data_IF_552134239444
#
_entry.id   IF_552134239444
#
_cell.length_a   1.000
_cell.length_b   1.000
_cell.length_c   1.000
_cell.angle_alpha   90.00
_cell.angle_beta   90.00
_cell.angle_gamma   90.00
#
_symmetry.space_group_name_H-M   'P 1'
#
loop_
_entity.id
_entity.type
_entity.pdbx_description
1 polymer ?
#
# COMPACT_ATOMS: atom_id res chain seq x y z
N UNK A 1 43.24 -15.94 -7.69
CA UNK A 1 42.66 -14.75 -7.48
C UNK A 1 41.37 -14.91 -6.99
N UNK A 2 41.24 -14.92 -6.09
CA UNK A 2 39.70 -14.89 -5.31
C UNK A 2 40.08 -13.71 -3.89
N UNK A 3 38.95 -12.92 -5.14
CA UNK A 3 38.68 -11.26 -4.18
C UNK A 3 38.04 -11.46 -2.97
N UNK A 4 39.22 -11.06 -1.95
CA UNK A 4 38.38 -11.40 -0.33
C UNK A 4 37.60 -9.70 -0.17
N UNK A 5 36.11 -9.68 0.13
CA UNK A 5 36.02 -8.16 0.02
C UNK A 5 35.54 -8.69 1.44
N UNK A 6 36.32 -7.72 2.40
CA UNK A 6 36.29 -7.97 3.92
C UNK A 6 34.84 -6.79 4.20
N UNK A 7 33.36 -7.50 4.41
CA UNK A 7 32.05 -6.37 4.83
C UNK A 7 32.73 -6.22 5.98
N UNK A 8 32.62 -5.02 6.55
CA UNK A 8 32.25 -4.12 7.84
C UNK A 8 31.36 -4.71 8.60
N UNK A 9 31.66 -5.24 9.65
CA UNK A 9 30.60 -5.67 10.42
C UNK A 9 29.87 -4.27 11.26
N UNK A 10 29.07 -3.72 10.35
CA UNK A 10 28.46 -2.91 10.82
C UNK A 10 26.82 -2.70 10.17
N UNK A 11 26.24 -3.88 11.11
CA UNK A 11 24.66 -3.60 11.73
C UNK A 11 23.94 -3.06 10.36
N UNK A 12 23.92 -3.83 9.18
CA UNK A 12 22.71 -3.82 8.46
C UNK A 12 21.80 -4.58 8.74
N UNK A 13 21.15 -4.34 9.70
CA UNK A 13 20.04 -5.27 9.86
C UNK A 13 18.51 -4.92 8.97
N UNK A 14 18.55 -5.96 8.06
CA UNK A 14 17.44 -5.32 6.57
C UNK A 14 15.60 -4.82 8.34
N UNK A 15 15.69 -3.83 8.00
CA UNK A 15 14.29 -3.05 8.52
C UNK A 15 13.57 -4.02 8.52
N UNK A 16 13.58 -4.80 9.78
CA UNK A 16 12.47 -6.36 10.23
C UNK A 16 13.00 -7.20 11.05
N UNK A 17 14.23 -7.19 11.09
CA UNK A 17 14.72 -7.97 12.30
C UNK A 17 15.45 -8.19 13.25
N UNK A 18 14.53 -7.38 14.14
CA UNK A 18 15.64 -6.87 15.34
C UNK A 18 16.10 -8.01 16.13
N UNK A 19 17.07 -8.62 16.45
CA UNK A 19 17.82 -9.81 17.00
C UNK A 19 16.92 -9.54 18.48
N UNK A 20 15.91 -10.70 18.73
CA UNK A 20 16.04 -10.96 20.20
C UNK A 20 16.95 -11.17 21.48
N UNK A 21 17.86 -11.52 20.84
CA UNK A 21 18.80 -11.86 21.60
C UNK A 21 20.00 -10.55 22.43
N UNK A 22 19.92 -9.65 21.65
CA UNK A 22 20.42 -7.85 22.22
C UNK A 22 18.90 -7.29 23.68
N UNK A 23 17.83 -8.21 23.51
CA UNK A 23 16.85 -7.20 23.89
C UNK A 23 16.82 -8.41 25.33
N UNK A 24 17.48 -9.78 24.87
CA UNK A 24 17.40 -9.79 26.43
C UNK A 24 19.10 -10.00 27.71
N UNK A 25 19.52 -9.13 26.73
CA UNK A 25 20.78 -8.65 27.36
C UNK A 25 20.81 -7.11 28.54
N UNK A 26 19.26 -6.62 27.68
CA UNK A 26 19.32 -5.44 28.30
C UNK A 26 17.71 -5.51 29.42
N UNK A 27 17.33 -6.64 29.44
CA UNK A 27 17.10 -6.90 30.83
C UNK A 27 17.66 -7.30 32.34
N UNK A 28 17.79 -6.38 32.93
CA UNK A 28 18.53 -6.71 34.56
C UNK A 28 17.58 -7.86 34.85
N UNK A 29 18.40 -8.87 35.86
CA UNK A 29 17.88 -10.12 36.18
C UNK A 29 16.55 -10.45 37.19
N UNK A 30 15.83 -9.50 37.67
CA UNK A 30 14.74 -9.00 38.45
C UNK A 30 14.08 -9.15 37.69
N UNK A 31 12.62 -9.73 37.43
CA UNK A 31 11.11 -9.60 37.63
C UNK A 31 10.46 -10.12 35.89
N UNK A 32 10.62 -11.12 35.64
CA UNK A 32 9.70 -12.15 34.17
C UNK A 32 8.61 -11.14 34.39
N UNK A 33 8.13 -10.37 33.65
CA UNK A 33 7.08 -9.77 32.92
C UNK A 33 7.41 -9.65 31.64
N UNK A 34 6.02 -10.50 30.69
CA UNK A 34 6.59 -10.77 29.48
C UNK A 34 6.12 -9.54 29.02
N UNK A 35 7.00 -8.33 28.55
CA UNK A 35 6.39 -6.85 28.34
C UNK A 35 6.49 -7.33 26.68
N UNK A 36 5.37 -7.88 25.77
CA UNK A 36 5.21 -7.48 24.69
C UNK A 36 6.10 -6.61 23.59
N UNK A 37 6.89 -6.18 23.16
CA UNK A 37 8.05 -5.63 22.54
C UNK A 37 7.80 -5.34 21.31
N UNK A 38 7.03 -3.89 20.96
CA UNK A 38 5.67 -3.31 19.80
C UNK A 38 7.49 -2.71 18.98
N UNK A 39 7.23 -3.45 17.45
CA UNK A 39 8.39 -3.27 16.95
C UNK A 39 7.47 -2.76 15.45
N UNK A 40 7.81 -1.26 15.44
CA UNK A 40 8.26 -0.10 16.07
C UNK A 40 7.66 0.50 17.34
N UNK A 41 8.68 0.96 17.90
CA UNK A 41 8.21 1.23 19.14
C UNK A 41 7.27 2.94 19.07
N UNK A 42 6.25 2.62 19.99
CA UNK A 42 5.30 3.63 19.89
C UNK A 42 5.79 5.16 19.56
N UNK A 43 6.23 6.36 18.87
CA UNK A 43 6.35 7.78 19.32
C UNK A 43 5.95 8.59 20.11
N UNK A 44 6.18 9.62 20.84
CA UNK A 44 5.57 9.83 21.83
C UNK A 44 4.46 11.33 21.41
N UNK A 45 4.44 11.45 19.86
CA UNK A 45 3.92 12.62 19.27
C UNK A 45 3.08 12.06 18.67
N UNK A 46 1.37 12.98 19.57
CA UNK A 46 0.09 12.54 18.92
C UNK A 46 -0.22 12.22 17.69
N UNK A 47 0.49 12.96 16.92
CA UNK A 47 0.39 12.42 15.51
C UNK A 47 0.96 11.02 15.10
N UNK A 48 1.42 10.44 15.89
CA UNK A 48 1.75 8.81 15.25
C UNK A 48 0.92 8.09 15.18
N UNK A 49 0.39 7.92 13.60
CA UNK A 49 -1.01 6.73 13.26
C UNK A 49 -1.07 5.73 14.45
N UNK A 50 -0.02 5.62 15.18
CA UNK A 50 0.28 3.91 15.72
C UNK A 50 0.16 4.83 17.46
N UNK A 51 -0.79 5.90 17.63
CA UNK A 51 -1.48 6.25 19.00
C UNK A 51 -2.50 6.46 18.70
N UNK A 52 -3.26 6.32 17.52
CA UNK A 52 -4.56 6.68 16.97
C UNK A 52 -5.41 5.64 17.88
N UNK A 53 -6.45 6.31 18.19
CA UNK A 53 -7.65 5.38 18.48
C UNK A 53 -8.21 3.84 17.87
N UNK A 54 -8.50 2.71 18.57
CA UNK A 54 -8.75 1.95 17.50
C UNK A 54 -9.78 1.72 16.30
N UNK A 55 -10.81 2.85 16.96
CA UNK A 55 -12.03 3.02 15.95
C UNK A 55 -11.51 3.96 14.89
N UNK A 56 -10.89 4.84 14.69
CA UNK A 56 -10.14 5.31 13.57
C UNK A 56 -9.14 4.66 12.83
N UNK A 57 -8.34 3.91 13.38
CA UNK A 57 -7.34 2.68 12.66
C UNK A 57 -8.02 1.84 11.75
N UNK A 58 -9.80 1.25 12.43
CA UNK A 58 -10.26 0.19 11.64
C UNK A 58 -11.09 1.12 10.89
N UNK A 59 -11.58 1.95 10.80
CA UNK A 59 -12.64 3.36 9.70
C UNK A 59 -11.41 3.15 8.95
N UNK A 60 -10.00 3.80 8.92
CA UNK A 60 -9.49 3.96 8.03
C UNK A 60 -9.31 3.04 7.06
N UNK A 61 -8.56 1.63 8.02
CA UNK A 61 -8.20 -0.09 7.08
C UNK A 61 -9.55 -0.09 6.30
N UNK A 62 -10.86 0.15 6.91
CA UNK A 62 -11.89 -0.43 5.99
C UNK A 62 -12.46 0.29 5.07
N UNK A 63 -11.87 2.00 4.85
CA UNK A 63 -12.00 2.77 3.91
C UNK A 63 -11.04 2.32 2.72
N UNK A 64 -10.11 1.53 3.42
CA UNK A 64 -8.48 1.78 2.62
C UNK A 64 -9.09 0.19 1.69
N UNK A 65 -9.79 -1.34 2.43
CA UNK A 65 -10.28 -2.28 1.94
C UNK A 65 -11.20 -2.29 1.17
N UNK A 66 -12.06 -1.01 0.99
CA UNK A 66 -13.43 -0.78 0.46
C UNK A 66 -13.00 -0.08 -0.93
N UNK A 67 -12.07 0.64 -0.73
CA UNK A 67 -11.27 1.43 -2.26
C UNK A 67 -10.40 0.27 -3.40
N UNK A 68 -9.52 -0.60 -2.38
CA UNK A 68 -9.09 -1.80 -2.97
C UNK A 68 -9.37 -2.99 -3.64
N UNK A 69 -10.96 -3.00 -3.00
CA UNK A 69 -12.30 -3.97 -3.59
C UNK A 69 -12.79 -3.12 -4.55
N UNK A 70 -13.03 -2.23 -4.93
CA UNK A 70 -13.45 -1.14 -5.58
C UNK A 70 -12.81 -1.34 -7.10
N UNK A 71 -11.14 -1.12 -6.76
CA UNK A 71 -10.23 -1.17 -7.55
C UNK A 71 -9.98 -2.24 -8.43
N UNK A 72 -10.26 -3.73 -7.97
CA UNK A 72 -10.07 -4.72 -7.84
C UNK A 72 -10.86 -5.04 -9.19
N UNK A 73 -12.14 -4.60 -8.40
CA UNK A 73 -13.41 -4.71 -9.78
C UNK A 73 -13.53 -4.30 -10.76
N UNK A 74 -12.21 -2.49 -10.88
CA UNK A 74 -12.58 -2.45 -12.42
C UNK A 74 -11.78 -3.43 -13.83
N UNK A 75 -11.19 -4.61 -13.03
CA UNK A 75 -10.87 -5.65 -14.08
C UNK A 75 -11.45 -6.41 -14.88
N UNK A 76 -12.12 -7.45 -14.05
CA UNK A 76 -13.51 -7.94 -14.96
C UNK A 76 -14.67 -7.41 -15.06
N UNK A 77 -15.18 -6.29 -14.72
CA UNK A 77 -15.96 -5.47 -14.59
C UNK A 77 -17.06 -5.93 -16.00
N UNK A 78 -16.16 -6.01 -17.43
CA UNK A 78 -16.32 -6.44 -18.56
C UNK A 78 -16.51 -7.78 -19.18
N UNK A 79 -15.86 -8.24 -18.25
CA UNK A 79 -15.53 -10.36 -18.95
C UNK A 79 -16.62 -10.24 -19.45
N UNK A 80 -18.19 -10.62 -18.72
CA UNK A 80 -19.15 -11.01 -18.95
C UNK A 80 -20.18 -10.54 -20.00
N UNK A 81 -20.04 -9.45 -20.22
CA UNK A 81 -19.94 -8.68 -21.45
C UNK A 81 -19.14 -8.73 -22.13
N UNK A 82 -18.25 -8.94 -22.67
CA UNK A 82 -17.47 -9.11 -24.15
C UNK A 82 -17.82 -9.57 -25.15
N UNK A 83 -18.65 -10.34 -25.18
CA UNK A 83 -19.16 -10.70 -26.58
C UNK A 83 -20.35 -10.02 -27.08
N UNK A 84 -21.22 -9.90 -26.15
CA UNK A 84 -21.88 -8.13 -26.37
C UNK A 84 -21.40 -7.43 -26.93
N UNK A 85 -20.39 -7.12 -26.27
CA UNK A 85 -19.64 -5.54 -26.64
C UNK A 85 -19.07 -5.51 -28.34
N UNK A 86 -18.16 -6.78 -27.92
CA UNK A 86 -17.50 -6.75 -29.60
C UNK A 86 -18.44 -7.14 -30.25
N UNK A 87 -19.25 -7.74 -30.58
CA UNK A 87 -20.48 -7.49 -31.26
C UNK A 87 -21.63 -5.90 -31.58
N UNK A 88 -21.48 -5.22 -30.59
CA UNK A 88 -22.26 -3.64 -30.81
C UNK A 88 -20.80 -2.80 -30.89
N UNK A 89 -19.90 -3.14 -31.05
CA UNK A 89 -18.47 -2.17 -31.62
C UNK A 89 -17.99 -2.84 -32.94
N UNK A 90 -18.92 -4.15 -33.65
CA UNK A 90 -18.12 -4.40 -34.68
C UNK A 90 -16.32 -4.47 -34.70
N UNK A 91 -16.27 -5.40 -33.47
CA UNK A 91 -14.80 -5.27 -33.10
C UNK A 91 -14.60 -6.83 -32.85
N UNK A 92 -13.28 -7.69 -33.67
CA UNK A 92 -13.02 -8.85 -33.16
C UNK A 92 -12.65 -9.03 -31.68
N UNK A 93 -12.73 -10.19 -30.60
CA UNK A 93 -13.03 -10.61 -29.45
C UNK A 93 -11.41 -10.43 -29.00
N UNK A 94 -10.78 -10.55 -29.98
CA UNK A 94 -8.77 -10.39 -29.30
C UNK A 94 -8.62 -8.98 -29.49
N UNK A 95 -9.67 -7.65 -29.97
CA UNK A 95 -9.65 -6.17 -29.20
C UNK A 95 -9.97 -6.78 -27.97
N UNK A 96 -11.00 -7.20 -27.69
CA UNK A 96 -11.44 -6.65 -26.45
C UNK A 96 -10.81 -7.71 -25.28
N UNK A 97 -10.11 -8.48 -25.92
CA UNK A 97 -8.87 -8.35 -25.00
C UNK A 97 -7.61 -7.41 -24.64
N UNK A 98 -7.29 -7.26 -25.62
CA UNK A 98 -6.44 -6.45 -25.69
C UNK A 98 -7.21 -5.11 -24.96
N UNK A 99 -7.83 -4.62 -24.90
CA UNK A 99 -8.34 -3.58 -24.02
C UNK A 99 -8.15 -4.23 -22.68
N UNK A 100 -8.49 -5.38 -22.42
CA UNK A 100 -8.56 -5.61 -20.60
C UNK A 100 -7.19 -5.25 -20.34
N UNK A 101 -6.08 -6.09 -21.27
CA UNK A 101 -4.71 -5.88 -21.50
C UNK A 101 -3.90 -4.92 -21.17
N UNK A 102 -4.63 -3.70 -21.87
CA UNK A 102 -4.22 -2.14 -21.55
C UNK A 102 -4.39 -2.14 -20.31
N UNK A 103 -5.20 -2.08 -19.82
CA UNK A 103 -5.50 -1.25 -18.39
C UNK A 103 -4.67 -2.23 -17.37
N UNK A 104 -4.33 -3.64 -17.57
CA UNK A 104 -3.67 -4.20 -16.62
C UNK A 104 -1.97 -3.78 -17.05
N UNK A 105 -1.83 -3.89 -18.30
CA UNK A 105 -0.37 -3.41 -18.21
C UNK A 105 0.19 -1.73 -17.72
N UNK A 106 -0.94 -1.17 -17.88
CA UNK A 106 -0.83 0.60 -17.30
C UNK A 106 -1.10 0.36 -15.89
N UNK A 107 -1.74 -0.72 -15.12
CA UNK A 107 -1.83 -0.86 -13.70
C UNK A 107 -0.11 -1.23 -13.50
N UNK A 108 0.31 -2.08 -14.18
CA UNK A 108 1.77 -2.61 -13.74
C UNK A 108 2.58 -1.61 -13.56
N UNK A 109 2.47 -0.75 -14.96
CA UNK A 109 3.56 0.22 -14.52
C UNK A 109 3.39 1.73 -13.79
N UNK A 110 2.00 2.04 -13.54
CA UNK A 110 1.74 2.96 -12.09
C UNK A 110 1.94 1.95 -11.03
N UNK A 111 1.85 0.95 -10.62
CA UNK A 111 1.74 0.68 -9.82
C UNK A 111 3.51 0.22 -8.45
N UNK A 112 4.44 0.69 -10.01
CA UNK A 112 5.77 0.71 -9.54
C UNK A 112 6.12 2.32 -9.31
N UNK A 113 5.76 3.28 -10.10
CA UNK A 113 5.98 4.46 -9.97
C UNK A 113 4.97 5.16 -8.82
N UNK A 114 3.91 5.16 -8.67
CA UNK A 114 3.25 5.79 -7.54
C UNK A 114 3.64 5.45 -6.02
N UNK A 115 4.01 4.19 -5.92
CA UNK A 115 4.66 4.30 -4.13
C UNK A 115 6.07 5.11 -4.26
N UNK A 116 6.92 5.15 -5.36
CA UNK A 116 7.80 6.23 -5.16
C UNK A 116 7.68 7.42 -4.89
N UNK A 117 6.38 8.05 -5.97
CA UNK A 117 5.86 9.60 -5.69
C UNK A 117 5.07 9.89 -4.40
N UNK A 118 4.57 8.71 -3.47
CA UNK A 118 3.99 8.63 -2.39
C UNK A 118 4.90 9.21 -1.45
N UNK A 119 5.68 8.74 -1.22
CA UNK A 119 7.04 8.59 -0.40
C UNK A 119 7.60 10.08 -0.33
N UNK A 120 7.87 11.19 -1.27
CA UNK A 120 7.78 12.41 -1.53
C UNK A 120 7.16 13.73 -1.20
N UNK A 121 5.62 12.86 -2.26
CA UNK A 121 4.31 14.17 -2.48
C UNK A 121 3.77 13.46 -0.85
N UNK A 122 3.67 12.56 -0.08
CA UNK A 122 2.52 12.49 0.58
C UNK A 122 1.76 11.58 0.29
N UNK A 123 1.72 10.88 1.26
CA UNK A 123 0.29 9.12 0.84
C UNK A 123 -0.92 10.10 0.41
N UNK A 124 -1.60 11.18 1.10
CA UNK A 124 -3.12 11.37 0.95
C UNK A 124 -3.15 11.95 -0.26
N UNK A 125 -2.38 12.88 -0.76
CA UNK A 125 -2.37 13.54 -1.97
C UNK A 125 -2.32 12.02 -3.08
N UNK A 126 -1.87 11.11 -2.86
CA UNK A 126 -1.52 10.14 -3.71
C UNK A 126 -2.92 8.95 -3.92
N UNK A 127 -3.49 9.02 -2.87
CA UNK A 127 -4.76 8.43 -2.96
C UNK A 127 -5.87 9.14 -3.24
N UNK A 128 -5.63 10.66 -3.32
CA UNK A 128 -6.65 11.72 -3.98
C UNK A 128 -6.38 11.83 -5.34
N UNK A 129 -5.20 11.45 -6.06
CA UNK A 129 -5.05 11.79 -7.37
C UNK A 129 -4.84 10.76 -7.93
N UNK A 130 -4.82 9.29 -7.82
CA UNK A 130 -5.45 8.14 -7.88
C UNK A 130 -6.76 7.84 -8.28
N UNK A 131 -7.39 8.19 -7.55
CA UNK A 131 -8.95 8.19 -7.14
C UNK A 131 -9.61 9.14 -7.92
N UNK A 132 -9.12 10.39 -7.98
CA UNK A 132 -9.68 11.13 -9.36
C UNK A 132 -9.47 10.80 -10.64
N UNK A 133 -8.38 10.32 -11.20
CA UNK A 133 -7.80 9.25 -12.35
C UNK A 133 -8.82 8.51 -12.99
N UNK A 134 -9.34 7.90 -11.75
CA UNK A 134 -10.11 6.64 -11.99
C UNK A 134 -11.47 6.85 -12.26
N UNK A 135 -12.04 8.02 -11.10
CA UNK A 135 -13.01 8.75 -11.29
C UNK A 135 -13.70 9.23 -12.92
N UNK A 136 -12.48 9.98 -13.64
CA UNK A 136 -12.01 10.27 -14.58
C UNK A 136 -12.22 9.76 -15.69
N UNK A 137 -11.37 8.34 -15.74
CA UNK A 137 -11.74 7.35 -16.76
C UNK A 137 -13.06 6.40 -16.53
N UNK A 138 -13.65 6.02 -15.41
CA UNK A 138 -15.17 5.79 -15.72
C UNK A 138 -15.75 6.45 -16.35
N UNK A 139 -16.16 7.93 -16.05
CA UNK A 139 -16.62 8.56 -16.62
C UNK A 139 -16.56 8.41 -17.90
N UNK A 140 -15.13 8.55 -18.32
CA UNK A 140 -15.17 8.27 -19.99
C UNK A 140 -15.17 7.33 -20.62
N UNK A 141 -15.31 6.25 -19.58
CA UNK A 141 -15.41 4.88 -20.16
C UNK A 141 -16.86 4.62 -20.46
N UNK A 142 -17.94 5.18 -19.34
CA UNK A 142 -19.30 5.13 -19.69
C UNK A 142 -19.74 6.28 -20.40
N UNK A 143 -19.00 7.33 -21.08
CA UNK A 143 -19.46 7.87 -22.48
C UNK A 143 -18.61 7.45 -23.87
N UNK A 144 -17.95 6.33 -23.69
CA UNK A 144 -17.19 6.44 -24.88
C UNK A 144 -18.24 5.04 -26.06
N UNK A 145 -18.17 5.56 -27.22
CA UNK A 145 -19.17 4.94 -28.11
C UNK A 145 -17.50 4.43 -29.05
N UNK A 146 -16.60 4.48 -29.31
CA UNK A 146 -15.80 3.81 -29.99
C UNK A 146 -14.78 3.21 -29.43
N UNK A 147 -14.56 2.06 -30.11
CA UNK A 147 -13.46 1.33 -29.24
C UNK A 147 -12.25 1.61 -29.10
N UNK A 148 -11.41 2.55 -30.07
CA UNK A 148 -10.46 3.97 -29.21
C UNK A 148 -10.54 4.78 -28.36
N UNK A 149 -11.80 4.85 -27.94
CA UNK A 149 -12.03 5.87 -26.93
C UNK A 149 -12.40 5.46 -25.68
N UNK A 150 -12.27 3.90 -25.87
CA UNK A 150 -12.78 3.00 -24.98
C UNK A 150 -11.28 2.58 -24.29
N UNK A 151 -10.91 1.94 -25.36
CA UNK A 151 -9.32 1.80 -24.78
C UNK A 151 -7.86 2.48 -24.17
N UNK A 152 -8.64 3.65 -24.43
CA UNK A 152 -8.09 5.19 -23.98
C UNK A 152 -8.06 5.20 -22.42
N UNK A 153 -9.63 5.05 -22.33
CA UNK A 153 -9.71 5.47 -21.03
C UNK A 153 -9.60 4.12 -19.89
N UNK A 154 -9.60 3.22 -20.35
CA UNK A 154 -9.43 1.94 -19.80
C UNK A 154 -7.54 1.99 -19.12
N UNK A 155 -6.52 2.52 -20.05
CA UNK A 155 -5.27 2.83 -19.95
C UNK A 155 -5.33 4.09 -18.49
N UNK A 156 -6.21 4.81 -19.05
CA UNK A 156 -5.84 6.02 -17.76
C UNK A 156 -6.68 5.39 -16.65
N UNK A 157 -7.53 4.43 -16.69
CA UNK A 157 -8.22 3.80 -15.15
C UNK A 157 -7.44 2.93 -14.55
N UNK A 158 -6.59 2.01 -15.53
CA UNK A 158 -5.09 1.02 -15.18
C UNK A 158 -4.11 2.15 -14.46
N UNK A 159 -3.38 3.71 -14.96
CA UNK A 159 -3.15 3.82 -14.27
C UNK A 159 -3.42 4.53 -13.27
N UNK A 160 -4.81 4.84 -12.64
CA UNK A 160 -4.98 5.21 -11.26
C UNK A 160 -5.07 4.13 -10.24
N UNK A 161 -5.65 3.22 -11.05
CA UNK A 161 -5.92 1.68 -10.54
C UNK A 161 -4.50 1.19 -9.77
N UNK A 162 -3.55 1.23 -10.23
CA UNK A 162 -2.37 0.70 -9.91
C UNK A 162 -1.60 1.45 -8.66
N UNK A 163 -1.57 2.47 -9.06
CA UNK A 163 -1.29 3.41 -7.86
C UNK A 163 -1.95 3.35 -6.23
N UNK A 164 -3.27 3.23 -6.29
CA UNK A 164 -4.36 3.00 -5.40
C UNK A 164 -4.06 1.50 -4.94
N UNK A 165 -4.27 0.54 -5.56
CA UNK A 165 -3.75 -0.66 -5.19
C UNK A 165 -2.32 -0.76 -4.32
N UNK A 166 -1.25 -0.66 -4.97
CA UNK A 166 0.10 -0.58 -4.47
C UNK A 166 0.37 0.24 -2.76
N UNK A 167 -0.38 1.40 -2.56
CA UNK A 167 -0.12 2.30 -1.78
C UNK A 167 -1.70 1.31 -0.85
N UNK A 168 -2.74 0.75 -0.81
CA UNK A 168 -3.94 0.18 -0.09
C UNK A 168 -2.99 -0.87 0.48
N UNK A 169 -2.04 -1.85 -0.09
CA UNK A 169 -1.36 -3.21 -0.12
C UNK A 169 -0.08 -3.01 0.77
N UNK A 170 0.85 -2.11 0.23
CA UNK A 170 1.84 -1.74 1.53
C UNK A 170 2.33 -0.34 2.48
N UNK A 171 1.93 0.32 2.09
CA UNK A 171 2.26 1.47 2.46
C UNK A 171 1.44 1.77 4.16
N UNK A 172 -0.03 1.95 3.57
CA UNK A 172 -0.77 2.05 4.63
C UNK A 172 -1.28 1.19 5.74
N UNK A 173 -1.06 0.02 5.75
CA UNK A 173 -0.99 -1.16 6.11
C UNK A 173 0.05 -1.73 7.67
N UNK A 174 1.30 -1.32 6.84
CA UNK A 174 2.55 -1.05 7.83
C UNK A 174 2.15 0.36 8.42
N UNK A 175 1.92 1.22 8.09
CA UNK A 175 2.08 2.20 9.23
C UNK A 175 1.01 2.47 10.15
N UNK A 176 0.03 1.98 10.16
CA UNK A 176 -1.09 2.01 10.75
C UNK A 176 -0.70 0.82 11.75
N UNK A 177 -0.49 -0.34 11.58
CA UNK A 177 -0.62 -1.75 12.48
C UNK A 177 0.94 -2.39 12.97
N UNK A 178 1.12 -2.82 13.87
CA UNK A 178 1.71 -3.48 14.70
C UNK A 178 2.58 -4.84 13.86
N UNK A 179 3.83 -4.97 13.99
CA UNK A 179 4.27 -6.32 13.15
C UNK A 179 3.84 -7.72 13.26
N UNK A 180 3.03 -7.58 14.59
CA UNK A 180 2.73 -8.95 15.58
C UNK A 180 0.88 -8.95 14.83
N UNK A 181 0.77 -8.20 14.06
CA UNK A 181 -1.35 -7.69 14.11
C UNK A 181 -1.17 -7.69 11.95
N UNK A 182 0.20 -6.97 11.84
CA UNK A 182 0.30 -7.08 10.29
C UNK A 182 -0.36 -8.32 9.37
N UNK A 183 0.18 -9.54 9.57
CA UNK A 183 -0.06 -10.63 8.68
C UNK A 183 -1.67 -10.72 9.00
N UNK A 184 -2.39 -11.03 9.96
CA UNK A 184 -3.84 -11.14 9.91
C UNK A 184 -4.55 -9.96 9.22
N UNK A 185 -3.99 -8.86 9.51
CA UNK A 185 -4.61 -7.70 8.49
C UNK A 185 -4.15 -7.70 6.90
N UNK A 186 -2.79 -7.68 6.54
CA UNK A 186 -3.12 -8.19 4.90
C UNK A 186 -3.67 -9.77 4.67
N UNK A 187 -3.33 -10.91 5.59
CA UNK A 187 -4.72 -11.77 5.41
C UNK A 187 -6.30 -11.47 4.88
N UNK A 188 -6.83 -10.45 5.91
CA UNK A 188 -7.88 -9.82 5.33
C UNK A 188 -8.36 -9.20 4.31
N UNK A 189 -7.42 -8.35 3.83
CA UNK A 189 -7.60 -6.94 2.83
C UNK A 189 -7.23 -7.79 1.40
N UNK A 190 -6.22 -9.10 1.46
CA UNK A 190 -6.67 -10.10 0.45
C UNK A 190 -7.72 -10.95 0.24
N UNK A 191 -8.04 -11.39 1.53
CA UNK A 191 -9.16 -12.34 1.28
C UNK A 191 -10.78 -11.43 0.64
N UNK A 192 -10.42 -10.09 1.07
CA UNK A 192 -11.48 -9.43 0.46
C UNK A 192 -11.71 -8.72 -1.03
N UNK A 193 -10.63 -8.62 -1.08
CA UNK A 193 -10.08 -8.10 -2.62
C UNK A 193 -9.83 -9.53 -3.77
N UNK A 194 -9.97 -10.64 -3.11
CA UNK A 194 -10.11 -11.98 -4.17
C UNK A 194 -11.66 -12.12 -4.16
N UNK A 195 -12.36 -11.79 -3.24
CA UNK A 195 -14.14 -11.74 -2.86
C UNK A 195 -15.06 -10.80 -3.93
N UNK A 196 -13.88 -9.64 -3.62
CA UNK A 196 -14.35 -8.49 -4.47
C UNK A 196 -14.24 -9.11 -5.87
N UNK A 197 -12.99 -9.61 -6.44
CA UNK A 197 -13.03 -9.61 -7.88
C UNK A 197 -14.11 -10.85 -8.61
N UNK A 198 -14.27 -11.90 -7.62
CA UNK A 198 -15.36 -12.69 -8.08
C UNK A 198 -16.69 -12.48 -8.35
N UNK A 199 -16.87 -11.63 -7.32
CA UNK A 199 -18.45 -11.86 -7.01
C UNK A 199 -18.65 -9.85 -8.27
N UNK A 200 -17.41 -9.26 -8.36
CA UNK A 200 -18.02 -8.41 -9.72
C UNK A 200 -18.34 -8.72 -10.95
N UNK A 201 -17.90 -10.11 -11.46
CA UNK A 201 -18.43 -10.37 -12.96
C UNK A 201 -19.74 -11.04 -12.81
N UNK A 202 -20.40 -11.76 -11.51
CA UNK A 202 -21.72 -11.76 -11.18
C UNK A 202 -22.57 -10.73 -10.98
N UNK A 203 -22.19 -9.41 -10.34
CA UNK A 203 -23.51 -8.34 -10.32
C UNK A 203 -22.94 -7.59 -11.69
N UNK A 204 -21.76 -7.23 -12.71
CA UNK A 204 -21.81 -6.84 -14.00
C UNK A 204 -22.44 -7.26 -14.97
N UNK A 205 -22.42 -9.20 -15.11
CA UNK A 205 -23.04 -9.57 -15.86
C UNK A 205 -24.46 -9.48 -15.72
N UNK A 206 -25.07 -9.41 -14.60
CA UNK A 206 -26.77 -8.82 -14.55
C UNK A 206 -27.31 -7.31 -14.79
N UNK A 207 -26.12 -6.47 -14.85
CA UNK A 207 -26.30 -5.03 -14.85
C UNK A 207 -26.51 -5.01 -16.61
N UNK A 208 -25.46 -5.92 -17.10
CA UNK A 208 -25.05 -5.78 -18.89
C UNK A 208 -26.07 -6.38 -19.18
N UNK A 209 -26.84 -7.35 -18.72
CA UNK A 209 -28.21 -8.42 -19.73
C UNK A 209 -29.35 -7.46 -19.49
N UNK A 210 -29.64 -6.58 -18.32
CA UNK A 210 -30.90 -5.72 -18.13
C UNK A 210 -31.05 -4.56 -18.40
N UNK A 211 -29.78 -3.72 -18.62
CA UNK A 211 -30.01 -2.04 -18.84
C UNK A 211 -29.01 -2.24 -20.26
N UNK A 212 -27.40 -2.16 -20.03
CA UNK A 212 -26.34 -1.62 -20.67
C UNK A 212 -25.47 -1.98 -20.60
N UNK A 213 -24.05 -2.25 -21.41
CA UNK A 213 -22.79 -2.33 -20.47
C UNK A 213 -22.21 -0.97 -20.42
N UNK A 214 -22.68 0.37 -20.52
CA UNK A 214 -21.94 1.41 -19.93
C UNK A 214 -22.86 2.07 -19.24
N UNK A 215 -24.20 0.96 -18.67
CA UNK A 215 -24.16 1.29 -17.08
C UNK A 215 -23.61 0.92 -15.92
N UNK A 216 -22.60 0.00 -16.07
CA UNK A 216 -21.67 -1.00 -15.36
C UNK A 216 -20.19 0.09 -15.63
N UNK A 217 -19.60 0.62 -16.11
CA UNK A 217 -19.22 2.12 -15.66
C UNK A 217 -19.76 2.85 -15.09
N UNK A 218 -21.01 3.77 -14.83
CA UNK A 218 -21.84 5.05 -14.47
C UNK A 218 -21.75 4.46 -12.95
N UNK A 219 -22.06 3.24 -12.61
CA UNK A 219 -22.43 2.47 -11.32
C UNK A 219 -20.58 2.30 -10.45
N UNK A 220 -19.79 1.69 -11.38
CA UNK A 220 -18.46 1.96 -10.99
C UNK A 220 -17.65 3.79 -11.16
N UNK A 221 -18.18 4.65 -11.21
CA UNK A 221 -18.17 6.08 -11.22
C UNK A 221 -18.50 6.48 -9.75
N UNK A 222 -20.08 6.26 -10.06
CA UNK A 222 -20.68 6.63 -8.72
C UNK A 222 -19.53 5.53 -7.27
N UNK A 223 -19.08 4.69 -7.00
CA UNK A 223 -18.62 4.06 -6.48
C UNK A 223 -17.69 4.57 -6.00
N UNK A 224 -16.79 5.17 -6.87
CA UNK A 224 -15.48 5.94 -7.05
C UNK A 224 -15.42 7.52 -6.52
N UNK A 225 -16.47 8.18 -6.85
CA UNK A 225 -17.00 9.54 -6.33
C UNK A 225 -17.74 9.11 -4.54
N UNK A 226 -18.16 7.67 -4.35
CA UNK A 226 -18.11 7.52 -2.79
C UNK A 226 -17.21 7.69 -1.94
N UNK A 227 -16.12 6.45 -2.79
CA UNK A 227 -14.67 6.22 -2.31
C UNK A 227 -14.16 7.64 -2.11
N UNK A 228 -14.03 8.38 -3.10
CA UNK A 228 -13.46 9.89 -3.15
C UNK A 228 -13.72 10.73 -2.26
N UNK A 229 -14.91 10.82 -1.59
CA UNK A 229 -16.05 11.87 -0.71
C UNK A 229 -15.60 10.78 0.59
N UNK A 230 -14.93 9.44 0.80
CA UNK A 230 -15.02 8.65 2.18
C UNK A 230 -12.89 9.51 2.23
N UNK A 231 -12.68 9.25 1.32
CA UNK A 231 -10.81 9.47 1.72
C UNK A 231 -10.60 10.97 2.02
N UNK A 232 -11.53 11.74 1.25
CA UNK A 232 -11.72 13.29 1.94
C UNK A 232 -11.78 13.46 3.42
N UNK A 233 -12.74 12.25 3.78
CA UNK A 233 -13.15 12.73 5.15
C UNK A 233 -12.66 11.69 5.90
N UNK A 234 -12.17 10.74 5.68
CA UNK A 234 -11.93 9.57 6.61
C UNK A 234 -10.12 9.33 7.33
N UNK A 235 -9.15 10.27 5.95
CA UNK A 235 -8.13 10.45 5.80
C UNK A 235 -7.61 11.37 6.45
N UNK A 236 -6.90 11.84 7.71
CA UNK A 236 -6.42 13.16 8.32
C UNK A 236 -5.05 12.32 7.60
N UNK A 237 -3.94 13.56 7.45
CA UNK A 237 -2.33 13.38 6.95
C UNK A 237 -1.72 12.07 7.65
N UNK A 238 -1.72 11.02 7.31
CA UNK A 238 -0.90 9.85 7.16
C UNK A 238 0.73 9.68 7.20
N UNK A 239 0.98 10.98 6.61
CA UNK A 239 2.33 11.19 6.40
C UNK A 239 3.56 11.90 8.00
N UNK A 240 3.28 10.94 8.60
CA UNK A 240 4.04 11.17 9.97
C UNK A 240 5.46 10.18 9.65
N UNK A 241 6.50 10.98 9.28
CA UNK A 241 7.71 11.05 8.97
C UNK A 241 8.48 9.97 10.21
N UNK A 242 8.64 9.24 10.64
CA UNK A 242 9.40 8.63 11.51
C UNK A 242 11.19 9.19 11.46
N UNK A 243 11.46 9.53 12.00
CA UNK A 243 13.00 9.68 12.04
C UNK A 243 13.52 8.19 12.26
N UNK A 244 13.77 7.59 11.42
CA UNK A 244 14.66 6.36 11.74
C UNK A 244 16.21 6.37 12.09
N UNK A 245 16.32 7.86 12.78
CA UNK A 245 17.99 8.17 13.10
C UNK A 245 17.94 9.01 14.27
N UNK A 246 16.42 8.74 15.57
CA UNK A 246 16.88 8.95 16.97
C UNK A 246 17.34 8.31 18.13
N UNK A 247 17.32 6.94 17.20
CA UNK A 247 17.86 5.81 18.03
C UNK A 247 19.14 5.24 18.19
N UNK A 248 19.98 6.27 17.96
CA UNK A 248 21.14 5.49 17.42
C UNK A 248 22.05 6.76 18.25
N UNK A 249 21.28 7.42 19.40
CA UNK A 249 22.93 8.09 20.19
C UNK A 249 21.76 7.91 22.14
N UNK A 250 22.14 6.58 21.87
CA UNK A 250 22.91 6.40 23.23
C UNK A 250 24.53 6.61 23.34
N UNK A 251 24.70 7.63 23.91
CA UNK A 251 26.41 8.11 24.17
C UNK A 251 26.58 6.93 25.01
N UNK A 252 27.50 6.09 24.19
CA UNK A 252 28.29 5.24 25.08
C UNK A 252 29.35 6.01 25.62
N UNK A 253 29.16 6.30 26.95
CA UNK A 253 30.05 7.48 27.95
C UNK A 253 30.80 6.44 27.77
N UNK A 254 32.05 6.76 27.39
CA UNK A 254 33.41 5.47 27.51
C UNK A 254 34.30 6.36 28.65
N UNK A 255 33.39 6.07 29.77
CA UNK A 255 33.84 6.60 31.36
C UNK A 255 35.77 5.99 30.88
N UNK A 256 36.52 6.94 30.82
CA UNK A 256 37.80 6.69 30.78
C UNK A 256 38.43 5.67 32.45
N UNK A 257 38.29 4.48 32.30
CA UNK A 257 38.81 3.33 33.20
C UNK A 257 40.48 3.54 32.55
N UNK A 258 41.25 4.73 33.23
CA UNK A 258 42.44 4.63 33.07
C UNK A 258 43.55 3.30 34.30
N UNK A 259 43.79 2.43 33.74
CA UNK A 259 44.71 2.10 34.39
C UNK A 259 45.36 0.19 34.12
N UNK A 260 46.82 0.33 33.64
CA UNK A 260 47.43 -0.73 33.51
C UNK A 260 47.94 -0.80 32.23
N UNK A 261 49.57 -0.05 31.72
CA UNK A 261 50.82 -0.67 31.12
C UNK A 261 52.34 -0.16 31.67
N UNK A 262 53.07 -1.08 31.96
CA UNK A 262 53.86 -1.18 32.94
C UNK A 262 54.81 0.15 32.59
N UNK A 263 55.74 0.36 33.84
CA UNK A 263 56.76 1.04 34.07
C UNK A 263 57.83 1.08 33.05
N UNK A 264 58.57 1.90 32.22
CA UNK A 264 60.15 1.92 31.61
C UNK A 264 60.23 3.27 32.59
N UNK A 265 61.26 2.83 33.65
CA UNK A 265 61.94 3.72 34.54
C UNK A 265 63.40 4.29 33.11
N UNK A 266 63.16 5.45 33.39
CA UNK A 266 64.96 5.92 32.81
C UNK A 266 65.57 6.80 34.05
N UNK A 267 66.32 6.47 34.59
CA UNK A 267 67.67 7.42 35.10
C UNK A 267 68.16 6.77 35.21
N UNK A 268 69.90 7.53 34.52
CA UNK A 268 71.40 7.64 34.74
C UNK A 268 72.39 6.68 34.98
#
# INVERSE_FOLDING_TARGET
MAFRILEPVSSTIPSGTNLLENLRNASDPEGVETRLILVPKPSESPLDPLNWPRYKKELLFATIVFGACAARSLGPVLVPGFTAVAILLDVQLTDMALLNGSLIMTLGVSAYLCPCIAEVYGKRMMYLVTTVIIVAGCCWAGAANSYKSLLAARAIQGLGMGGFFAMAGTASITDVFFVHERGRRIGLWNFSVMISNDLTPVVSGYVISSVSWHWSFWLLAILWVVILAATLVCFPETTFYRNAGSDNSVEVGISGDNSTSPKEKSNH
#
